data_IF_530543785853
#
_entry.id   IF_530543785853
#
_cell.length_a   1.000
_cell.length_b   1.000
_cell.length_c   1.000
_cell.angle_alpha   90.00
_cell.angle_beta   90.00
_cell.angle_gamma   90.00
#
_symmetry.space_group_name_H-M   'P 1'
#
loop_
_entity.id
_entity.type
_entity.pdbx_description
1 polymer ?
#
# COMPACT_ATOMS: atom_id res chain seq x y z
N UNK A 1 -55.22 42.77 14.15
CA UNK A 1 -55.01 41.55 14.60
C UNK A 1 -54.38 40.53 13.76
N UNK A 2 -53.20 40.44 13.47
CA UNK A 2 -52.82 39.16 12.66
C UNK A 2 -52.14 38.21 13.43
N UNK A 3 -53.07 36.82 13.29
CA UNK A 3 -52.79 35.20 13.70
C UNK A 3 -51.57 34.75 13.34
N UNK A 4 -50.80 34.52 14.07
CA UNK A 4 -49.19 34.05 14.03
C UNK A 4 -49.73 32.55 14.24
N UNK A 5 -49.82 31.91 12.64
CA UNK A 5 -50.13 30.37 12.95
C UNK A 5 -48.77 29.58 13.45
N UNK A 6 -48.55 29.60 14.13
CA UNK A 6 -47.27 28.29 14.66
C UNK A 6 -47.13 26.84 13.69
N UNK A 7 -46.10 27.17 12.48
CA UNK A 7 -45.97 25.72 11.48
C UNK A 7 -45.72 24.93 13.00
N UNK A 8 -46.17 23.78 13.02
CA UNK A 8 -45.90 22.26 14.32
C UNK A 8 -45.45 21.67 12.95
N UNK A 9 -44.37 21.67 12.52
CA UNK A 9 -43.18 20.48 12.23
C UNK A 9 -43.72 19.08 13.19
N UNK A 10 -44.37 17.99 12.89
CA UNK A 10 -44.33 16.77 13.20
C UNK A 10 -43.25 15.75 12.92
N UNK A 11 -42.17 15.41 13.41
CA UNK A 11 -41.49 14.55 12.85
C UNK A 11 -41.85 13.13 13.64
N UNK A 12 -42.03 12.01 12.43
CA UNK A 12 -42.56 11.23 13.08
C UNK A 12 -41.46 10.12 12.59
N UNK A 13 -41.04 9.38 13.50
CA UNK A 13 -39.58 8.09 13.47
C UNK A 13 -40.63 6.99 13.19
N UNK A 14 -40.11 6.82 12.21
CA UNK A 14 -40.87 4.80 12.31
C UNK A 14 -39.10 4.21 11.98
N UNK A 15 -38.98 3.31 13.17
CA UNK A 15 -37.51 2.30 13.04
C UNK A 15 -38.09 1.08 11.82
N UNK A 16 -38.50 0.80 11.17
CA UNK A 16 -38.45 -0.34 10.97
C UNK A 16 -38.94 -0.11 9.37
N UNK A 17 -39.27 0.85 8.77
CA UNK A 17 -39.17 1.49 7.14
C UNK A 17 -37.94 1.15 6.75
N UNK A 18 -37.25 0.15 5.79
CA UNK A 18 -36.10 0.75 4.89
C UNK A 18 -35.64 2.35 4.84
N UNK A 19 -36.58 3.38 4.79
CA UNK A 19 -36.26 4.62 3.94
C UNK A 19 -37.05 5.91 5.38
N UNK A 20 -36.22 6.56 5.77
CA UNK A 20 -36.68 7.64 6.86
C UNK A 20 -37.05 8.68 6.02
N UNK A 21 -38.15 9.27 6.31
CA UNK A 21 -38.96 10.30 5.08
C UNK A 21 -39.00 11.31 6.05
N UNK A 22 -38.65 12.39 5.78
CA UNK A 22 -38.91 14.06 5.92
C UNK A 22 -39.71 14.95 5.05
N UNK A 23 -40.43 15.33 5.90
CA UNK A 23 -41.49 16.50 5.14
C UNK A 23 -40.75 17.96 5.80
N UNK A 24 -40.35 18.74 4.52
CA UNK A 24 -40.08 20.06 4.95
C UNK A 24 -40.91 21.09 4.01
N UNK A 25 -41.40 21.62 5.13
CA UNK A 25 -42.51 22.80 4.53
C UNK A 25 -43.83 22.22 4.04
N UNK A 26 -45.04 23.26 3.66
CA UNK A 26 -46.15 23.15 3.20
C UNK A 26 -46.58 23.27 1.56
N UNK A 27 -45.27 23.03 1.14
CA UNK A 27 -45.90 22.99 -0.64
C UNK A 27 -45.24 21.94 -1.19
N UNK A 28 -45.27 21.29 -1.85
CA UNK A 28 -45.29 20.50 -2.99
C UNK A 28 -43.94 19.97 -2.93
N UNK A 29 -43.01 20.08 -2.10
CA UNK A 29 -41.99 19.31 -2.25
C UNK A 29 -41.46 17.61 -1.93
N UNK A 30 -40.87 17.11 -2.98
CA UNK A 30 -41.05 15.79 -2.47
C UNK A 30 -40.44 15.48 -1.25
N UNK A 31 -40.69 14.64 -0.59
CA UNK A 31 -40.28 14.49 1.27
C UNK A 31 -38.63 14.02 0.84
N UNK A 32 -37.99 14.55 1.25
CA UNK A 32 -36.78 13.63 1.86
C UNK A 32 -36.33 12.38 2.27
N UNK A 33 -36.04 11.54 1.58
CA UNK A 33 -36.05 10.10 1.76
C UNK A 33 -34.68 9.54 2.28
N UNK A 34 -34.48 9.19 3.16
CA UNK A 34 -32.66 8.86 3.46
C UNK A 34 -32.48 7.28 3.73
N UNK A 35 -31.91 6.58 2.93
CA UNK A 35 -31.62 4.75 3.35
C UNK A 35 -31.30 5.14 4.52
N UNK A 36 -31.88 4.08 5.20
CA UNK A 36 -31.63 4.05 6.66
C UNK A 36 -30.06 2.85 7.08
N UNK A 37 -29.76 1.52 5.86
CA UNK A 37 -28.88 1.52 5.86
C UNK A 37 -27.61 1.81 5.50
N UNK A 38 -27.54 2.87 4.99
CA UNK A 38 -26.87 4.34 4.77
C UNK A 38 -26.16 4.46 6.11
N UNK A 39 -27.01 5.06 7.18
CA UNK A 39 -26.74 5.36 8.38
C UNK A 39 -25.99 4.92 9.31
N UNK A 40 -26.43 3.46 8.82
CA UNK A 40 -25.74 2.44 9.75
C UNK A 40 -24.04 2.39 9.25
N UNK A 41 -23.99 2.62 8.14
CA UNK A 41 -22.71 1.93 7.78
C UNK A 41 -21.95 3.60 7.90
N UNK A 42 -22.42 4.73 7.75
CA UNK A 42 -22.04 6.16 8.11
C UNK A 42 -21.74 6.49 9.74
N UNK A 43 -21.93 5.56 10.58
CA UNK A 43 -21.81 5.43 12.00
C UNK A 43 -20.97 4.41 12.29
N UNK A 44 -20.93 3.07 11.49
CA UNK A 44 -19.98 2.52 11.83
C UNK A 44 -18.58 3.05 11.39
N UNK A 45 -18.69 3.83 10.39
CA UNK A 45 -16.95 4.22 9.98
C UNK A 45 -16.44 5.74 10.66
N UNK A 46 -17.60 6.13 11.00
CA UNK A 46 -16.96 7.21 12.29
C UNK A 46 -16.68 6.44 13.15
N UNK A 47 -17.50 5.54 14.45
CA UNK A 47 -16.69 4.69 15.17
C UNK A 47 -15.14 3.74 14.79
N UNK A 48 -15.30 3.51 13.82
CA UNK A 48 -14.21 2.65 13.15
C UNK A 48 -12.86 3.88 13.08
N UNK A 49 -13.43 5.11 12.78
CA UNK A 49 -11.91 6.09 13.02
C UNK A 49 -12.09 6.56 14.02
N UNK A 50 -12.92 6.63 15.00
CA UNK A 50 -12.49 7.24 16.71
C UNK A 50 -11.83 5.74 17.54
N UNK A 51 -12.58 4.98 17.33
CA UNK A 51 -11.84 3.72 17.96
C UNK A 51 -10.08 3.59 17.64
N UNK A 52 -9.87 4.35 16.02
CA UNK A 52 -8.64 3.72 15.88
C UNK A 52 -7.80 5.18 16.43
N UNK A 53 -8.14 6.73 16.93
CA UNK A 53 -7.36 7.28 17.52
C UNK A 53 -7.33 6.97 18.89
N UNK A 54 -8.68 6.36 19.69
CA UNK A 54 -8.94 6.35 21.39
C UNK A 54 -7.51 5.39 21.57
N UNK A 55 -7.78 4.21 21.21
CA UNK A 55 -6.72 2.79 21.26
C UNK A 55 -5.27 3.12 21.00
N UNK A 56 -4.51 2.69 21.94
CA UNK A 56 -2.80 2.89 22.48
C UNK A 56 -2.33 1.49 21.42
N UNK A 57 -1.29 2.04 20.43
CA UNK A 57 -0.56 1.41 19.30
C UNK A 57 -0.55 -0.01 19.66
N UNK A 58 0.09 -0.39 21.35
CA UNK A 58 0.06 -1.90 21.95
C UNK A 58 -1.03 -2.53 21.63
N UNK A 59 -2.48 -1.88 21.76
CA UNK A 59 -3.43 -2.75 21.93
C UNK A 59 -3.83 -3.27 20.14
N UNK A 60 -3.27 -1.60 19.01
CA UNK A 60 -3.37 -2.28 17.75
C UNK A 60 -2.38 -3.18 17.33
N UNK A 61 -1.36 -3.20 17.79
CA UNK A 61 -0.15 -4.60 17.95
C UNK A 61 -0.62 -5.52 18.66
N UNK A 62 -1.08 -5.94 19.34
CA UNK A 62 -1.51 -7.30 20.15
C UNK A 62 -2.78 -7.72 19.83
N UNK A 63 -3.89 -6.85 20.05
CA UNK A 63 -4.72 -7.66 19.79
C UNK A 63 -5.22 -7.95 18.07
N UNK A 64 -4.83 -6.80 17.06
CA UNK A 64 -5.24 -6.69 15.98
C UNK A 64 -4.34 -6.90 15.37
N UNK A 65 -2.98 -6.51 15.44
CA UNK A 65 -2.13 -7.09 14.18
C UNK A 65 -1.65 -8.48 14.33
N UNK A 66 -1.01 -9.22 15.71
CA UNK A 66 -0.70 -9.97 15.87
C UNK A 66 -2.02 -11.27 16.15
N UNK A 67 -3.11 -10.79 16.15
CA UNK A 67 -4.38 -11.69 16.83
C UNK A 67 -4.97 -11.91 15.14
N UNK A 68 -6.08 -10.82 15.44
CA UNK A 68 -7.30 -10.70 14.52
C UNK A 68 -6.59 -10.55 13.07
N UNK A 69 -6.01 -9.94 12.93
CA UNK A 69 -6.03 -9.67 11.30
C UNK A 69 -5.20 -10.83 10.79
N UNK A 70 -4.19 -11.96 11.42
CA UNK A 70 -3.79 -13.39 11.43
C UNK A 70 -5.10 -13.73 10.81
N UNK A 71 -5.77 -13.88 11.74
CA UNK A 71 -6.95 -14.65 11.32
C UNK A 71 -7.46 -14.02 9.75
N UNK A 72 -7.80 -13.10 9.59
CA UNK A 72 -8.33 -12.21 8.23
C UNK A 72 -7.57 -13.03 7.48
N UNK A 73 -6.36 -13.17 7.37
CA UNK A 73 -5.67 -13.16 6.35
C UNK A 73 -5.68 -14.72 5.97
N UNK A 74 -5.33 -15.67 7.01
CA UNK A 74 -6.14 -17.00 6.75
C UNK A 74 -7.52 -17.17 6.12
N UNK A 75 -8.13 -16.36 6.26
CA UNK A 75 -9.71 -16.20 5.41
C UNK A 75 -9.79 -15.85 4.29
N UNK A 76 -9.15 -14.93 3.80
CA UNK A 76 -8.83 -14.66 2.51
C UNK A 76 -7.90 -15.90 2.14
N UNK A 77 -7.14 -16.37 2.52
CA UNK A 77 -6.55 -17.60 1.60
C UNK A 77 -6.93 -18.65 1.92
N UNK A 78 -8.52 -19.03 2.48
CA UNK A 78 -9.27 -19.98 2.33
C UNK A 78 -10.26 -19.30 1.39
N UNK A 79 -10.51 -18.34 1.03
CA UNK A 79 -11.71 -17.98 0.95
C UNK A 79 -11.33 -17.62 -0.65
N UNK A 80 -10.34 -16.92 -0.61
CA UNK A 80 -9.94 -16.64 -2.34
C UNK A 80 -8.34 -16.86 -2.73
N UNK A 81 -7.92 -17.99 -1.89
CA UNK A 81 -7.06 -18.56 -2.61
C UNK A 81 -6.86 -19.49 -3.59
N UNK A 82 -7.88 -20.21 -4.03
CA UNK A 82 -8.21 -20.78 -4.83
C UNK A 82 -8.24 -20.45 -6.13
N UNK A 83 -8.67 -18.49 -6.29
CA UNK A 83 -9.25 -18.12 -7.80
C UNK A 83 -7.70 -17.88 -8.53
N UNK A 84 -8.06 -18.25 -10.13
CA UNK A 84 -7.11 -17.81 -10.90
C UNK A 84 -7.36 -16.93 -11.47
N UNK A 85 -7.82 -15.82 -11.27
CA UNK A 85 -8.40 -14.36 -11.75
C UNK A 85 -8.06 -13.28 -10.50
N UNK A 86 -7.11 -12.42 -10.74
CA UNK A 86 -7.29 -11.65 -10.10
C UNK A 86 -8.69 -10.81 -9.03
N UNK A 87 -8.61 -10.76 -7.78
CA UNK A 87 -9.57 -9.92 -7.27
C UNK A 87 -9.90 -9.15 -7.24
N UNK A 88 -9.07 -8.31 -7.40
CA UNK A 88 -9.78 -6.38 -8.33
C UNK A 88 -10.88 -6.39 -9.46
N UNK A 89 -10.98 -7.28 -10.08
CA UNK A 89 -11.45 -7.77 -11.48
C UNK A 89 -13.20 -7.83 -10.75
N UNK A 90 -13.39 -8.57 -9.71
CA UNK A 90 -14.62 -9.24 -9.22
C UNK A 90 -15.35 -7.46 -8.91
N UNK A 91 -14.28 -7.12 -7.56
CA UNK A 91 -14.80 -6.09 -6.94
C UNK A 91 -15.41 -5.17 -7.71
N UNK A 92 -14.25 -4.84 -9.01
CA UNK A 92 -14.56 -3.72 -9.92
C UNK A 92 -15.92 -3.94 -10.55
N UNK A 93 -16.34 -4.93 -10.94
CA UNK A 93 -17.98 -5.37 -11.37
C UNK A 93 -18.70 -5.48 -9.84
N UNK A 94 -18.39 -5.78 -9.01
CA UNK A 94 -19.77 -5.23 -8.31
C UNK A 94 -19.55 -3.49 -7.92
N UNK A 95 -18.58 -3.10 -8.23
CA UNK A 95 -18.88 -1.77 -8.29
C UNK A 95 -20.11 -1.11 -9.11
N UNK A 96 -19.25 -1.54 -9.82
CA UNK A 96 -19.78 -1.30 -11.92
C UNK A 96 -21.62 -1.42 -11.38
N UNK A 97 -21.90 -3.10 -11.29
CA UNK A 97 -23.55 -3.50 -10.78
C UNK A 97 -24.08 -2.63 -9.78
N UNK A 98 -23.28 -1.86 -9.23
CA UNK A 98 -24.16 -1.17 -7.98
C UNK A 98 -23.58 0.33 -8.06
N UNK A 99 -23.25 0.93 -9.21
CA UNK A 99 -23.55 2.18 -9.53
C UNK A 99 -24.28 2.04 -10.36
N UNK A 100 -24.50 0.90 -11.62
CA UNK A 100 -25.72 0.83 -12.56
C UNK A 100 -27.08 0.84 -11.88
N UNK A 101 -27.14 -0.02 -10.72
CA UNK A 101 -28.38 -0.01 -9.94
C UNK A 101 -28.58 1.51 -9.23
N UNK A 102 -27.93 2.28 -8.57
CA UNK A 102 -27.82 3.43 -8.20
C UNK A 102 -27.87 4.75 -9.51
N UNK A 103 -27.69 4.56 -10.26
CA UNK A 103 -28.27 5.43 -11.43
C UNK A 103 -29.56 5.16 -11.49
N UNK A 104 -30.27 4.04 -11.79
CA UNK A 104 -31.60 3.72 -11.80
C UNK A 104 -32.61 3.95 -11.38
N UNK A 105 -32.25 4.21 -9.63
CA UNK A 105 -32.84 4.76 -8.78
C UNK A 105 -33.09 6.70 -8.52
N UNK A 106 -33.00 6.87 -9.61
CA UNK A 106 -32.63 8.61 -10.17
C UNK A 106 -34.14 9.09 -9.74
N UNK A 107 -35.45 8.45 -9.61
CA UNK A 107 -36.46 8.87 -9.53
C UNK A 107 -37.15 8.73 -8.13
N UNK A 108 -35.76 8.17 -7.01
CA UNK A 108 -36.01 8.11 -5.65
C UNK A 108 -36.04 9.66 -5.05
N UNK A 109 -34.84 10.71 -6.01
CA UNK A 109 -34.99 11.87 -5.56
C UNK A 109 -33.52 11.89 -5.10
N UNK A 110 -32.59 13.74 -5.11
CA UNK A 110 -31.33 13.58 -4.55
C UNK A 110 -31.21 13.47 -3.21
N UNK A 111 -31.53 13.19 -1.98
CA UNK A 111 -31.55 13.27 -1.05
C UNK A 111 -31.50 11.61 -0.83
N UNK A 112 -31.88 10.46 -1.45
CA UNK A 112 -31.91 9.56 -1.22
C UNK A 112 -30.67 9.09 -1.81
N UNK A 113 -30.07 9.45 -3.11
CA UNK A 113 -28.94 9.10 -4.10
C UNK A 113 -27.72 9.39 -3.45
N UNK A 114 -27.94 10.66 -2.52
CA UNK A 114 -26.65 11.14 -2.05
C UNK A 114 -26.14 10.37 -0.55
N UNK A 115 -27.49 9.94 -0.02
CA UNK A 115 -27.65 9.29 1.38
C UNK A 115 -26.89 7.85 0.90
N UNK A 116 -27.17 7.33 -0.14
CA UNK A 116 -26.92 5.71 -0.85
C UNK A 116 -25.25 6.12 -1.08
N UNK A 117 -24.74 6.73 -1.76
CA UNK A 117 -23.66 7.26 -1.85
C UNK A 117 -22.51 7.27 -0.56
N UNK A 118 -23.01 8.47 0.27
CA UNK A 118 -22.39 8.16 1.62
C UNK A 118 -22.29 7.09 2.16
N UNK A 119 -23.30 6.03 2.39
CA UNK A 119 -23.45 5.12 3.04
C UNK A 119 -22.13 4.14 2.03
N UNK A 120 -22.27 3.79 0.99
CA UNK A 120 -21.30 3.25 0.46
C UNK A 120 -20.01 3.62 0.66
N UNK A 121 -19.74 4.78 0.83
CA UNK A 121 -18.68 4.81 1.47
C UNK A 121 -17.96 4.96 2.52
N UNK A 122 -18.86 4.96 3.33
CA UNK A 122 -19.21 4.72 4.78
C UNK A 122 -18.70 3.15 5.03
N UNK A 123 -19.23 2.13 4.28
CA UNK A 123 -19.05 0.62 3.80
C UNK A 123 -17.96 0.27 3.73
N UNK A 124 -17.35 1.17 2.55
CA UNK A 124 -16.03 0.77 2.20
C UNK A 124 -14.80 1.45 3.44
N UNK A 125 -14.94 2.27 3.63
CA UNK A 125 -14.32 2.25 5.12
C UNK A 125 -14.85 1.98 6.29
N UNK A 126 -15.40 1.30 6.74
CA UNK A 126 -16.05 0.04 7.61
C UNK A 126 -15.12 -0.75 7.34
N UNK A 127 -15.21 -1.13 5.96
CA UNK A 127 -14.42 -2.43 5.53
C UNK A 127 -13.38 -2.47 5.49
N UNK A 128 -12.48 -1.39 4.92
CA UNK A 128 -11.21 -0.76 5.03
C UNK A 128 -10.59 -1.23 6.22
N UNK A 129 -11.00 -0.39 7.60
CA UNK A 129 -10.21 -0.62 8.84
C UNK A 129 -10.24 -1.96 9.36
N UNK A 130 -11.81 -2.76 8.83
CA UNK A 130 -11.67 -4.17 10.10
C UNK A 130 -10.96 -4.93 9.37
N UNK A 131 -10.66 -5.06 7.92
CA UNK A 131 -10.15 -5.71 7.05
C UNK A 131 -8.59 -5.79 7.10
N UNK A 132 -8.00 -4.25 7.59
CA UNK A 132 -6.78 -4.23 6.73
C UNK A 132 -6.36 -2.69 8.23
N UNK A 133 -7.00 -2.09 7.57
CA UNK A 133 -6.75 -0.35 7.79
C UNK A 133 -6.13 -0.30 9.62
N UNK A 134 -7.14 -1.02 10.25
CA UNK A 134 -6.18 -0.85 11.75
C UNK A 134 -4.87 -1.00 12.03
N UNK A 135 -4.17 -1.72 11.16
CA UNK A 135 -2.85 -1.66 11.16
C UNK A 135 -2.04 -0.11 11.03
N UNK A 136 -2.45 0.48 10.68
CA UNK A 136 -1.76 1.98 11.26
C UNK A 136 -1.48 2.38 12.45
N UNK A 137 -2.76 1.79 13.30
CA UNK A 137 -2.51 2.05 14.77
C UNK A 137 -1.40 1.01 15.45
N UNK A 138 -0.78 0.24 15.14
CA UNK A 138 0.53 -0.84 15.24
C UNK A 138 1.61 0.05 16.03
N UNK A 139 2.20 -0.57 16.84
CA UNK A 139 3.87 0.05 16.76
C UNK A 139 4.61 -0.21 15.47
N UNK A 140 5.68 0.91 15.32
CA UNK A 140 6.10 0.80 13.79
C UNK A 140 7.48 0.07 14.10
N UNK A 141 7.96 -0.29 13.41
CA UNK A 141 9.21 -1.24 12.69
C UNK A 141 10.00 -0.68 13.70
N UNK A 142 10.49 0.81 12.96
CA UNK A 142 11.29 2.09 13.92
C UNK A 142 11.59 1.31 15.38
N UNK A 143 10.40 1.71 15.69
CA UNK A 143 10.11 1.75 17.46
C UNK A 143 10.69 0.57 17.99
N UNK A 144 10.36 -1.04 17.12
CA UNK A 144 10.32 -2.10 17.69
C UNK A 144 11.50 -2.59 17.68
N UNK A 145 12.53 -2.32 17.01
CA UNK A 145 14.14 -2.08 16.44
C UNK A 145 15.25 -1.68 17.22
N UNK A 146 14.00 -0.19 17.81
CA UNK A 146 15.01 0.70 18.38
C UNK A 146 15.81 1.47 17.74
N UNK A 147 15.40 1.38 16.45
CA UNK A 147 16.28 2.13 15.90
C UNK A 147 15.45 4.10 16.23
N UNK A 148 16.82 4.60 16.10
CA UNK A 148 16.84 6.14 16.60
C UNK A 148 17.22 7.02 15.09
N UNK A 149 16.19 7.58 13.93
CA UNK A 149 16.87 8.19 13.20
C UNK A 149 17.77 9.14 13.65
N UNK A 150 18.08 9.78 14.59
CA UNK A 150 18.72 11.11 15.62
C UNK A 150 20.50 10.40 15.56
N UNK A 151 20.41 9.37 15.59
CA UNK A 151 21.83 8.70 15.30
C UNK A 151 21.99 8.43 13.85
N UNK A 152 21.75 8.58 12.51
CA UNK A 152 22.07 8.59 11.48
C UNK A 152 22.67 10.15 10.95
N UNK A 153 23.98 10.47 10.34
CA UNK A 153 24.22 11.71 10.46
C UNK A 153 24.76 11.39 8.43
N UNK A 154 25.25 12.33 7.85
CA UNK A 154 25.23 12.68 6.59
C UNK A 154 26.13 11.82 5.95
N UNK A 155 27.25 11.64 6.93
CA UNK A 155 28.57 10.73 6.67
C UNK A 155 28.06 8.91 6.76
N UNK A 156 27.30 8.71 7.68
CA UNK A 156 26.52 7.45 7.58
C UNK A 156 25.46 7.01 6.49
N UNK A 157 24.87 7.91 5.74
CA UNK A 157 24.51 7.95 4.44
C UNK A 157 25.46 8.02 3.19
N UNK A 158 26.15 8.27 3.30
CA UNK A 158 27.25 8.53 2.10
C UNK A 158 28.13 6.81 2.52
N UNK A 159 28.71 6.82 3.27
CA UNK A 159 29.08 5.72 3.67
C UNK A 159 28.06 4.50 3.28
N UNK A 160 26.33 4.54 3.22
CA UNK A 160 25.62 3.47 2.90
C UNK A 160 25.21 3.58 1.31
N UNK A 161 26.08 4.77 0.99
CA UNK A 161 25.60 4.86 -0.87
C UNK A 161 27.21 4.33 -1.56
N UNK A 162 27.90 4.05 -0.63
CA UNK A 162 29.26 3.33 -1.39
C UNK A 162 29.15 1.71 -0.83
N UNK A 163 28.05 1.43 0.45
CA UNK A 163 27.89 0.11 0.66
C UNK A 163 26.90 -0.33 -0.82
N UNK A 164 26.01 0.52 -0.58
CA UNK A 164 24.85 -0.27 -1.66
C UNK A 164 25.43 -0.15 -2.98
N UNK A 165 26.54 1.11 -3.64
CA UNK A 165 27.08 0.83 -4.76
C UNK A 165 28.07 -0.44 -4.98
N UNK A 166 28.79 -1.44 -3.77
CA UNK A 166 29.31 -1.84 -4.22
C UNK A 166 28.01 -3.18 -4.11
N UNK A 167 27.94 -3.27 -3.56
CA UNK A 167 26.88 -4.56 -3.51
C UNK A 167 26.19 -4.57 -4.71
N UNK A 168 25.19 -3.98 -5.32
CA UNK A 168 25.32 -3.80 -6.93
C UNK A 168 26.24 -4.25 -7.36
N UNK A 169 27.17 -3.15 -7.65
CA UNK A 169 28.38 -4.30 -8.56
C UNK A 169 28.53 -5.85 -8.65
N UNK A 170 28.04 -6.30 -6.75
CA UNK A 170 28.45 -8.01 -6.94
C UNK A 170 27.58 -8.63 -7.44
N UNK A 171 26.32 -8.19 -6.75
CA UNK A 171 25.26 -9.08 -7.23
C UNK A 171 24.92 -8.87 -9.07
N UNK A 172 25.25 -8.12 -9.56
CA UNK A 172 25.53 -8.13 -11.00
C UNK A 172 26.77 -8.96 -11.82
N UNK A 173 27.33 -9.16 -10.85
CA UNK A 173 28.89 -10.48 -11.59
C UNK A 173 28.19 -11.97 -11.58
N UNK A 174 28.35 -12.12 -13.08
CA UNK A 174 27.38 -13.35 -13.59
C UNK A 174 26.47 -13.70 -14.00
N UNK A 175 25.80 -12.51 -13.94
CA UNK A 175 24.48 -12.07 -14.84
C UNK A 175 24.76 -11.61 -16.48
N UNK A 176 24.06 -12.20 -17.59
CA UNK A 176 24.00 -11.74 -19.02
C UNK A 176 24.52 -10.63 -18.92
N UNK A 177 25.12 -9.97 -20.06
CA UNK A 177 25.23 -8.26 -20.18
C UNK A 177 24.06 -8.00 -21.43
N UNK A 178 23.59 -8.77 -22.05
CA UNK A 178 22.56 -8.71 -22.98
C UNK A 178 21.29 -8.75 -22.25
N UNK A 179 21.14 -7.83 -21.18
CA UNK A 179 19.41 -7.48 -20.58
C UNK A 179 18.85 -6.91 -22.26
N UNK A 180 17.90 -8.04 -22.66
CA UNK A 180 16.77 -7.65 -23.29
C UNK A 180 15.65 -7.54 -22.32
N UNK A 181 14.58 -7.04 -22.98
CA UNK A 181 12.97 -6.58 -22.36
C UNK A 181 12.25 -7.99 -22.27
N UNK A 182 12.50 -8.86 -23.18
CA UNK A 182 12.06 -10.68 -22.94
C UNK A 182 12.88 -11.33 -22.34
N UNK A 183 14.14 -11.35 -21.88
CA UNK A 183 15.36 -11.87 -20.96
C UNK A 183 15.03 -11.68 -19.18
N UNK A 184 14.29 -10.12 -19.28
CA UNK A 184 14.14 -9.66 -18.20
C UNK A 184 12.27 -10.35 -17.56
N UNK A 185 12.01 -10.92 -18.40
CA UNK A 185 10.93 -11.52 -18.14
C UNK A 185 10.21 -12.58 -18.06
N UNK A 186 11.75 -13.97 -18.40
CA UNK A 186 11.83 -15.21 -18.72
C UNK A 186 11.91 -15.48 -17.34
N UNK A 187 12.53 -15.08 -16.32
CA UNK A 187 12.75 -15.61 -14.73
C UNK A 187 11.65 -15.02 -14.09
N UNK A 188 10.20 -14.58 -13.73
CA UNK A 188 9.55 -14.68 -13.07
C UNK A 188 8.38 -15.13 -12.55
N UNK A 189 8.18 -16.30 -13.44
CA UNK A 189 7.24 -17.57 -13.63
C UNK A 189 7.46 -17.98 -12.19
N UNK A 190 8.50 -18.29 -11.73
CA UNK A 190 9.18 -19.26 -10.32
C UNK A 190 9.14 -18.02 -8.82
N UNK A 191 9.26 -17.10 -9.50
CA UNK A 191 9.41 -15.62 -8.63
C UNK A 191 8.87 -15.77 -7.60
N UNK A 192 7.12 -16.18 -7.70
CA UNK A 192 6.39 -15.48 -6.84
C UNK A 192 6.02 -16.73 -5.24
N UNK A 193 6.41 -17.53 -5.52
CA UNK A 193 6.65 -18.63 -4.71
C UNK A 193 8.09 -18.59 -3.57
N UNK A 194 9.37 -18.39 -4.59
CA UNK A 194 10.40 -18.69 -3.46
C UNK A 194 10.45 -16.98 -2.89
N UNK A 195 10.27 -15.90 -3.37
CA UNK A 195 10.35 -14.39 -2.80
C UNK A 195 9.12 -14.16 -1.61
N UNK A 196 7.83 -14.98 -1.65
CA UNK A 196 7.18 -15.14 -0.51
C UNK A 196 7.83 -15.68 0.59
N UNK A 197 8.55 -16.73 0.33
CA UNK A 197 9.12 -17.35 1.45
C UNK A 197 10.29 -16.23 1.99
N UNK A 198 11.47 -15.80 1.15
CA UNK A 198 12.08 -14.88 1.35
C UNK A 198 11.37 -13.79 2.59
N UNK A 199 9.87 -13.13 1.86
CA UNK A 199 9.34 -12.33 2.78
C UNK A 199 9.12 -12.75 3.94
N UNK A 200 8.71 -14.05 3.92
CA UNK A 200 8.55 -14.67 5.20
C UNK A 200 9.72 -14.93 6.34
N UNK A 201 10.77 -15.04 5.63
CA UNK A 201 11.63 -15.54 6.68
C UNK A 201 12.24 -14.03 7.31
N UNK A 202 12.27 -13.03 6.12
CA UNK A 202 12.45 -11.57 6.74
C UNK A 202 11.49 -11.12 7.93
N UNK A 203 10.68 -11.20 7.89
CA UNK A 203 9.31 -10.97 8.85
C UNK A 203 9.26 -11.71 10.03
N UNK A 204 10.06 -13.37 9.89
CA UNK A 204 10.04 -13.78 10.99
C UNK A 204 11.49 -13.63 11.89
N UNK A 205 12.44 -13.34 11.12
CA UNK A 205 13.60 -12.17 11.94
C UNK A 205 13.45 -10.98 11.98
N UNK A 206 12.34 -10.27 11.76
CA UNK A 206 11.82 -9.06 12.57
C UNK A 206 10.69 -9.29 13.92
N UNK A 207 10.65 -10.81 14.30
CA UNK A 207 9.63 -11.06 14.75
C UNK A 207 8.31 -10.45 14.59
N UNK A 208 7.94 -10.60 13.02
CA UNK A 208 6.57 -10.03 12.64
C UNK A 208 5.56 -11.52 12.02
N UNK A 209 4.42 -11.13 12.10
CA UNK A 209 3.78 -12.23 11.53
C UNK A 209 3.50 -12.41 10.52
N UNK A 210 3.94 -13.93 10.20
CA UNK A 210 3.94 -14.50 8.95
C UNK A 210 3.47 -15.16 8.07
N UNK A 211 1.84 -15.52 8.73
CA UNK A 211 1.23 -16.61 8.78
C UNK A 211 0.41 -16.18 6.92
N UNK A 212 0.22 -17.50 6.36
CA UNK A 212 -0.85 -16.90 5.59
C UNK A 212 0.05 -16.86 4.13
N UNK A 213 -0.83 -17.23 2.75
CA UNK A 213 0.10 -16.92 2.16
C UNK A 213 -0.74 -15.34 0.38
N UNK A 214 -0.14 -14.14 1.19
CA UNK A 214 -0.43 -13.25 0.13
C UNK A 214 0.09 -13.44 -1.23
N UNK A 215 -0.72 -13.28 -2.08
CA UNK A 215 -0.63 -13.22 -3.27
C UNK A 215 -0.37 -12.01 -3.90
N UNK A 216 0.82 -11.66 -4.83
CA UNK A 216 0.60 -10.59 -6.06
C UNK A 216 0.20 -10.48 -7.26
N UNK A 217 -0.45 -10.27 -7.78
CA UNK A 217 -1.17 -10.29 -9.09
C UNK A 217 -0.68 -8.85 -10.16
N UNK A 218 -0.39 -9.72 -11.30
CA UNK A 218 -0.44 -8.26 -12.50
C UNK A 218 -1.91 -8.04 -13.47
N UNK A 219 -2.67 -7.06 -12.92
CA UNK A 219 -3.41 -6.77 -13.54
C UNK A 219 -2.98 -6.07 -15.10
N UNK A 220 -4.33 -6.34 -15.96
CA UNK A 220 -4.45 -5.93 -17.25
C UNK A 220 -4.83 -4.53 -17.24
N UNK A 221 -4.68 -3.55 -17.85
CA UNK A 221 -3.74 -3.33 -18.81
C UNK A 221 -1.73 -3.11 -18.70
N UNK A 222 -1.11 -3.14 -19.29
CA UNK A 222 0.15 -2.96 -19.08
C UNK A 222 0.14 -1.17 -18.83
N UNK A 223 0.90 -0.43 -17.71
CA UNK A 223 1.38 0.73 -17.31
C UNK A 223 -0.15 1.04 -16.67
N UNK A 224 -1.23 0.82 -16.80
CA UNK A 224 -2.22 1.28 -15.71
C UNK A 224 -1.58 1.92 -14.54
N UNK A 225 -0.86 1.23 -13.82
CA UNK A 225 -0.74 1.84 -12.25
C UNK A 225 0.59 2.36 -12.51
N UNK A 226 1.45 2.37 -13.39
CA UNK A 226 2.72 3.30 -13.82
C UNK A 226 2.42 4.83 -14.18
N UNK A 227 1.10 4.63 -14.75
CA UNK A 227 0.46 6.20 -15.48
C UNK A 227 0.33 6.82 -14.30
N UNK A 228 -0.56 6.23 -12.84
CA UNK A 228 -0.26 6.93 -11.92
C UNK A 228 0.88 7.55 -10.61
N UNK A 229 1.69 6.61 -11.16
CA UNK A 229 3.45 7.04 -10.85
C UNK A 229 3.43 5.73 -9.67
N UNK A 230 2.33 4.95 -9.66
CA UNK A 230 2.73 3.74 -8.46
C UNK A 230 3.12 2.43 -9.06
N UNK A 231 4.38 1.57 -8.70
CA UNK A 231 4.81 0.47 -9.12
C UNK A 231 3.68 -0.56 -9.01
N UNK A 232 2.99 -0.88 -7.64
CA UNK A 232 2.00 -1.69 -7.10
C UNK A 232 1.12 -1.19 -6.13
N UNK A 233 0.20 -1.89 -5.92
CA UNK A 233 -0.84 -1.30 -4.47
C UNK A 233 -1.01 -2.14 -3.83
N UNK A 234 -1.30 -2.48 -2.90
CA UNK A 234 -2.13 -3.68 -1.96
C UNK A 234 -3.39 -3.37 -1.97
N UNK A 235 -4.63 -4.15 -2.08
CA UNK A 235 -5.79 -3.86 -1.82
C UNK A 235 -6.60 -4.61 -0.97
N UNK A 236 -7.08 -4.22 0.10
CA UNK A 236 -7.30 -4.91 1.07
C UNK A 236 -8.35 -5.42 1.42
N UNK A 237 -9.73 -5.21 0.68
CA UNK A 237 -10.47 -5.80 0.24
C UNK A 237 -10.68 -7.29 -1.11
N UNK A 238 -9.67 -7.57 -1.72
CA UNK A 238 -9.44 -8.14 -2.22
C UNK A 238 -8.45 -9.19 -1.31
N UNK A 239 -7.68 -8.82 -0.17
CA UNK A 239 -6.54 -9.48 0.22
C UNK A 239 -5.49 -9.98 -1.22
N UNK A 240 -5.04 -9.16 -1.62
CA UNK A 240 -3.92 -9.64 -2.81
C UNK A 240 -3.44 -7.98 -3.07
N UNK A 241 -1.48 -8.39 -3.32
CA UNK A 241 -1.11 -7.52 -3.42
C UNK A 241 -0.85 -7.36 -5.23
N UNK A 242 -1.20 -5.92 -5.90
CA UNK A 242 -1.25 -5.39 -7.50
C UNK A 242 -0.04 -5.00 -7.92
N UNK A 243 0.73 -5.42 -8.64
CA UNK A 243 1.95 -4.89 -9.65
C UNK A 243 1.72 -4.65 -10.75
N UNK A 244 2.58 -3.75 -11.25
CA UNK A 244 2.45 -3.16 -13.05
C UNK A 244 2.67 -4.29 -13.34
N UNK A 245 2.07 -4.83 -15.08
CA UNK A 245 2.71 -5.45 -15.97
C UNK A 245 3.77 -4.89 -16.59
N UNK A 246 3.65 -3.79 -16.91
CA UNK A 246 4.47 -2.99 -17.33
C UNK A 246 5.50 -2.93 -16.87
N UNK A 247 5.78 -3.12 -15.58
CA UNK A 247 7.36 -2.94 -14.84
C UNK A 247 7.99 -3.94 -15.76
N UNK A 248 9.56 -3.77 -15.48
CA UNK A 248 10.66 -4.84 -15.80
C UNK A 248 10.99 -5.57 -15.21
N UNK A 249 11.78 -7.07 -15.59
CA UNK A 249 11.68 -7.98 -14.49
C UNK A 249 13.01 -7.92 -13.20
N UNK A 250 13.87 -6.34 -13.39
CA UNK A 250 14.40 -6.17 -12.77
C UNK A 250 13.63 -5.07 -11.45
N UNK A 251 12.38 -4.81 -11.74
CA UNK A 251 11.58 -3.70 -10.78
C UNK A 251 10.87 -4.74 -10.15
N UNK A 252 10.19 -5.81 -10.61
CA UNK A 252 9.27 -7.07 -10.05
C UNK A 252 10.00 -7.27 -8.59
N UNK A 253 11.23 -7.72 -8.49
CA UNK A 253 10.47 -8.86 -7.10
C UNK A 253 11.04 -7.48 -6.02
N UNK A 254 11.50 -6.42 -6.10
CA UNK A 254 11.72 -5.44 -4.99
C UNK A 254 9.76 -5.39 -4.83
N UNK A 255 9.51 -4.84 -5.93
CA UNK A 255 7.91 -4.68 -5.77
C UNK A 255 6.97 -5.70 -4.89
N UNK A 256 7.21 -6.62 -5.78
CA UNK A 256 5.99 -8.00 -5.14
C UNK A 256 6.71 -8.03 -3.75
N UNK A 257 7.79 -8.14 -3.01
CA UNK A 257 8.06 -7.95 -1.99
C UNK A 257 7.37 -7.13 -0.63
N UNK A 258 7.27 -5.86 -1.45
CA UNK A 258 7.12 -4.54 -0.76
C UNK A 258 5.79 -4.72 -0.79
N UNK A 259 4.89 -5.56 -1.62
CA UNK A 259 3.18 -5.28 -1.85
C UNK A 259 2.91 -6.61 -0.62
N UNK A 260 3.91 -7.85 -0.44
CA UNK A 260 3.42 -9.19 0.32
C UNK A 260 3.61 -8.17 1.83
N UNK A 261 4.34 -7.27 1.76
CA UNK A 261 4.81 -7.20 2.87
C UNK A 261 3.47 -6.46 3.95
N UNK A 262 3.15 -5.02 2.80
CA UNK A 262 1.13 -5.30 3.24
C UNK A 262 0.74 -5.55 3.32
N UNK A 263 0.34 -7.28 2.11
CA UNK A 263 -0.69 -7.97 2.55
C UNK A 263 -0.63 -8.94 3.78
N UNK A 264 0.44 -8.89 4.54
CA UNK A 264 1.07 -9.36 6.08
C UNK A 264 1.38 -8.53 6.95
N UNK A 265 0.35 -7.06 6.73
CA UNK A 265 0.03 -6.10 7.93
C UNK A 265 0.93 -5.15 7.59
N UNK A 266 1.98 -4.46 7.60
CA UNK A 266 2.92 -3.58 7.15
C UNK A 266 2.17 -2.12 6.92
N UNK A 267 1.95 -1.50 7.30
CA UNK A 267 1.44 -0.42 7.13
C UNK A 267 1.92 0.81 6.29
N UNK A 268 3.71 0.60 7.03
CA UNK A 268 4.49 1.78 6.68
C UNK A 268 4.80 1.52 5.58
N UNK A 269 5.07 2.76 4.91
CA UNK A 269 5.75 2.68 4.32
C UNK A 269 7.78 2.16 3.68
N UNK A 270 8.44 2.92 4.49
CA UNK A 270 9.28 2.87 4.96
C UNK A 270 9.78 1.88 5.30
N UNK A 271 8.91 1.03 6.28
CA UNK A 271 9.20 -0.37 7.03
C UNK A 271 8.62 -1.47 5.56
N UNK A 272 7.66 -1.23 4.61
CA UNK A 272 7.23 -2.01 3.82
C UNK A 272 8.62 -2.29 2.76
N UNK A 273 9.50 -1.00 2.38
CA UNK A 273 10.37 -1.25 1.97
C UNK A 273 11.72 -1.81 2.26
N UNK A 274 12.07 -1.71 3.64
CA UNK A 274 13.03 -2.31 4.64
C UNK A 274 12.76 -3.42 4.07
N UNK A 275 11.48 -4.52 4.38
CA UNK A 275 11.29 -5.63 4.33
C UNK A 275 11.13 -6.57 3.08
N UNK A 276 11.12 -5.51 1.90
CA UNK A 276 10.90 -6.25 0.55
C UNK A 276 13.23 -5.97 0.50
N UNK A 277 13.72 -4.66 0.94
CA UNK A 277 14.96 -4.95 0.70
C UNK A 277 15.82 -6.42 1.28
N UNK A 278 15.14 -6.37 3.08
CA UNK A 278 15.79 -7.71 3.63
C UNK A 278 15.24 -9.36 2.72
N UNK A 279 14.14 -9.25 2.47
CA UNK A 279 13.78 -10.47 1.69
C UNK A 279 14.77 -10.47 0.15
N UNK A 280 14.74 -9.78 -0.34
CA UNK A 280 15.74 -9.67 -1.46
C UNK A 280 17.12 -9.89 -1.23
N UNK A 281 17.67 -9.02 -0.33
CA UNK A 281 18.78 -9.64 -0.08
C UNK A 281 19.40 -10.87 -0.10
N UNK A 282 18.53 -11.88 1.02
CA UNK A 282 18.62 -12.78 1.38
C UNK A 282 18.06 -14.16 0.60
N UNK A 283 17.63 -13.39 -0.98
CA UNK A 283 17.17 -14.95 -1.77
C UNK A 283 18.55 -15.50 -2.47
N UNK A 284 17.91 -16.93 -2.62
CA UNK A 284 18.96 -17.45 -3.31
C UNK A 284 18.59 -17.11 -4.74
N UNK A 285 17.73 -16.93 -5.34
CA UNK A 285 17.35 -16.18 -6.86
C UNK A 285 18.76 -14.97 -6.97
N UNK A 286 19.61 -14.96 -7.89
CA UNK A 286 20.33 -13.85 -7.97
C UNK A 286 19.81 -12.77 -8.47
N UNK A 287 19.09 -13.00 -9.57
CA UNK A 287 17.76 -12.05 -10.56
C UNK A 287 17.10 -11.15 -9.56
N UNK A 288 17.14 -11.79 -8.33
CA UNK A 288 15.67 -11.29 -7.21
C UNK A 288 17.09 -10.20 -6.43
N UNK A 289 18.07 -11.09 -5.77
CA UNK A 289 19.16 -9.99 -5.15
C UNK A 289 19.54 -8.81 -6.26
N UNK A 290 19.68 -9.23 -7.53
CA UNK A 290 20.10 -8.12 -8.05
C UNK A 290 18.91 -6.77 -8.58
N UNK A 291 17.91 -7.12 -8.47
CA UNK A 291 16.81 -6.19 -8.80
C UNK A 291 16.37 -5.44 -6.99
N UNK A 292 16.71 -6.14 -6.39
CA UNK A 292 16.38 -5.66 -4.89
C UNK A 292 17.52 -4.47 -4.34
N UNK A 293 19.02 -5.11 -4.93
CA UNK A 293 20.01 -4.35 -5.14
C UNK A 293 20.07 -2.85 -5.71
N UNK A 294 19.59 -3.15 -7.05
CA UNK A 294 19.47 -2.07 -8.08
C UNK A 294 18.11 -0.81 -7.34
N UNK A 295 17.54 -1.30 -7.21
CA UNK A 295 15.96 -0.78 -6.30
C UNK A 295 16.16 0.23 -5.14
N UNK A 296 17.12 -1.23 -4.26
CA UNK A 296 17.79 -0.21 -3.23
C UNK A 296 19.24 1.18 -3.05
N UNK A 297 19.35 0.49 -4.16
CA UNK A 297 21.06 2.02 -4.80
C UNK A 297 20.03 3.06 -5.21
N UNK A 298 19.41 3.04 -6.22
CA UNK A 298 18.31 3.56 -6.62
C UNK A 298 17.90 4.77 -5.41
N UNK A 299 17.40 4.14 -4.13
CA UNK A 299 17.13 4.98 -2.93
C UNK A 299 17.71 6.04 -2.73
N UNK A 300 18.88 4.93 -1.94
CA UNK A 300 20.10 5.73 -1.71
C UNK A 300 20.97 6.47 -2.40
N UNK A 301 21.16 6.38 -3.66
CA UNK A 301 21.34 7.72 -4.35
C UNK A 301 20.46 8.78 -4.86
N UNK A 302 19.14 8.54 -4.67
CA UNK A 302 18.45 9.78 -4.56
C UNK A 302 18.71 10.97 -2.72
N UNK A 303 19.09 10.24 -1.95
CA UNK A 303 19.97 11.31 -0.75
C UNK A 303 20.88 12.07 -1.17
N UNK A 304 21.86 11.03 -2.30
CA UNK A 304 22.96 12.06 -2.57
C UNK A 304 23.48 13.37 -3.50
N UNK A 305 24.13 14.38 -3.26
CA UNK A 305 24.23 15.22 -4.93
C UNK A 305 24.48 14.53 -5.82
N UNK A 306 23.95 14.70 -7.07
CA UNK A 306 23.79 14.75 -8.58
C UNK A 306 25.29 14.35 -9.58
N UNK A 307 26.10 15.20 -8.66
CA UNK A 307 27.81 14.68 -9.07
C UNK A 307 28.14 13.67 -8.70
N UNK A 308 28.21 13.42 -7.25
CA UNK A 308 28.45 11.64 -6.25
C UNK A 308 27.75 11.02 -7.18
N UNK A 309 26.14 10.73 -7.97
CA UNK A 309 25.82 9.44 -8.29
C UNK A 309 26.49 9.48 -10.02
N UNK A 310 26.85 10.63 -10.31
CA UNK A 310 27.13 10.46 -11.85
C UNK A 310 28.68 9.86 -12.25
N UNK A 311 29.31 10.71 -11.25
CA UNK A 311 30.38 9.92 -10.99
C UNK A 311 30.73 8.16 -10.83
N UNK A 312 29.66 7.51 -10.04
CA UNK A 312 29.77 6.73 -9.54
C UNK A 312 28.45 5.35 -11.22
N UNK A 313 28.14 6.14 -11.66
CA UNK A 313 27.02 5.68 -13.07
C UNK A 313 28.47 5.08 -13.82
N UNK A 314 29.05 5.89 -13.98
CA UNK A 314 30.84 5.71 -14.73
C UNK A 314 30.95 4.75 -14.95
N UNK A 315 31.28 3.57 -13.82
CA UNK A 315 32.33 2.94 -12.98
C UNK A 315 31.89 1.87 -12.67
N UNK A 316 29.78 1.40 -13.29
CA UNK A 316 29.23 0.52 -13.43
C UNK A 316 29.88 -0.77 -14.26
N UNK A 317 29.54 -1.87 -14.25
CA UNK A 317 29.33 -2.84 -15.16
C UNK A 317 28.07 -2.36 -16.39
N UNK A 318 28.52 -3.06 -17.51
CA UNK A 318 27.31 -3.04 -18.42
C UNK A 318 25.99 -3.49 -18.35
N UNK A 319 25.62 -4.81 -17.77
CA UNK A 319 24.86 -4.94 -17.18
C UNK A 319 24.15 -4.41 -16.51
N UNK A 320 24.60 -3.67 -15.20
CA UNK A 320 24.04 -2.49 -14.06
C UNK A 320 23.24 -1.66 -15.48
N UNK A 321 24.56 -1.09 -16.04
CA UNK A 321 24.15 0.37 -17.01
C UNK A 321 23.07 0.34 -17.53
N UNK A 322 22.89 -1.28 -18.72
CA UNK A 322 21.51 -1.57 -19.57
C UNK A 322 20.78 -1.63 -18.79
N UNK A 323 20.31 -1.91 -17.19
CA UNK A 323 19.25 -2.33 -16.17
C UNK A 323 19.01 -0.96 -15.96
N UNK A 324 19.64 0.11 -15.57
CA UNK A 324 19.65 2.11 -15.61
C UNK A 324 18.74 2.22 -16.44
N UNK A 325 19.49 2.15 -17.95
CA UNK A 325 18.73 2.14 -18.62
C UNK A 325 17.39 1.92 -19.22
N UNK A 326 17.34 0.92 -19.21
CA UNK A 326 15.92 0.41 -19.15
C UNK A 326 14.73 0.53 -18.41
N UNK A 327 15.19 0.95 -17.51
CA UNK A 327 14.01 1.37 -16.39
C UNK A 327 14.01 2.77 -16.99
N UNK A 328 14.95 4.06 -17.01
CA UNK A 328 14.94 5.21 -17.59
C UNK A 328 13.83 5.25 -18.77
N UNK A 329 14.22 4.35 -19.58
CA UNK A 329 13.54 4.58 -21.17
C UNK A 329 11.94 3.69 -20.69
N UNK A 330 11.36 2.26 -19.80
CA UNK A 330 10.58 2.39 -19.10
C UNK A 330 9.78 3.05 -18.11
N UNK A 331 10.04 4.16 -17.94
CA UNK A 331 9.77 5.39 -17.04
C UNK A 331 8.99 6.18 -18.34
N UNK A 332 9.38 6.54 -19.21
CA UNK A 332 9.37 7.83 -20.13
C UNK A 332 8.32 6.98 -20.95
N UNK A 333 8.25 5.37 -20.76
CA UNK A 333 7.48 4.94 -21.90
C UNK A 333 5.63 4.79 -21.42
N UNK A 334 5.79 5.18 -20.10
CA UNK A 334 4.53 5.38 -19.24
C UNK A 334 4.39 6.74 -18.24
N UNK A 335 4.31 7.94 -19.38
CA UNK A 335 4.58 9.31 -18.51
C UNK A 335 2.64 9.11 -17.27
N UNK A 336 3.23 9.94 -16.45
CA UNK A 336 2.02 10.28 -15.11
C UNK A 336 1.39 11.19 -15.96
N UNK A 337 0.18 10.74 -15.85
CA UNK A 337 -1.38 11.62 -16.37
C UNK A 337 -1.63 12.73 -15.32
N UNK A 338 -1.30 12.50 -14.20
CA UNK A 338 -2.04 13.58 -13.37
C UNK A 338 -1.09 13.89 -11.82
N UNK A 339 0.04 14.39 -12.26
CA UNK A 339 1.26 14.14 -11.28
C UNK A 339 0.94 15.10 -10.46
N UNK A 340 -0.07 16.21 -10.55
CA UNK A 340 -0.57 17.59 -8.99
C UNK A 340 -1.49 16.67 -8.50
N UNK A 341 -2.83 16.13 -8.82
CA UNK A 341 -3.36 15.40 -8.10
C UNK A 341 -3.06 14.29 -7.26
N UNK A 342 -2.31 13.65 -8.12
CA UNK A 342 -1.51 12.38 -7.14
C UNK A 342 -0.96 12.99 -6.17
N UNK A 343 -0.21 14.16 -6.39
CA UNK A 343 0.91 14.41 -5.34
C UNK A 343 -0.13 15.42 -3.93
N UNK A 344 -1.53 15.81 -4.73
CA UNK A 344 -1.95 16.37 -3.22
C UNK A 344 -2.99 14.54 -2.37
N UNK A 345 -3.04 13.93 -3.13
CA UNK A 345 -3.91 13.20 -2.75
C UNK A 345 -3.31 11.93 -1.82
N UNK A 346 -1.48 11.85 -2.44
CA UNK A 346 -0.83 10.88 -1.62
C UNK A 346 -0.24 11.71 -0.14
N UNK A 347 0.23 13.21 -0.61
CA UNK A 347 0.15 13.76 0.93
C UNK A 347 -0.67 13.70 1.68
N UNK A 348 -1.58 14.00 1.35
CA UNK A 348 -3.25 14.23 2.88
C UNK A 348 -3.11 12.69 2.99
N UNK A 349 -2.98 11.75 2.48
CA UNK A 349 -3.38 10.36 2.74
C UNK A 349 -2.24 10.03 3.58
N UNK A 350 -0.88 10.13 3.65
CA UNK A 350 0.46 9.92 4.46
C UNK A 350 -0.23 11.13 5.56
N UNK A 351 -0.16 11.96 5.83
CA UNK A 351 -0.01 13.26 6.74
C UNK A 351 -1.24 12.76 7.68
N UNK A 352 -2.24 12.16 7.33
CA UNK A 352 -3.54 11.74 7.71
C UNK A 352 -3.18 10.78 8.87
N UNK A 353 -2.14 9.61 8.64
CA UNK A 353 -1.79 8.48 8.86
C UNK A 353 -0.70 8.56 9.44
N UNK A 354 0.25 9.67 10.10
CA UNK A 354 1.25 9.98 11.21
C UNK A 354 2.90 10.09 10.23
N UNK A 355 2.40 9.96 9.05
CA UNK A 355 3.73 10.19 7.96
C UNK A 355 4.08 11.64 8.26
N UNK A 356 4.90 12.43 8.84
CA UNK A 356 4.76 13.63 9.04
C UNK A 356 5.68 14.52 7.86
N UNK A 357 6.53 13.94 6.99
CA UNK A 357 7.07 14.46 5.96
C UNK A 357 6.61 13.78 4.78
N UNK A 358 5.86 13.26 4.36
CA UNK A 358 4.65 13.26 3.08
C UNK A 358 5.71 12.43 1.93
N UNK A 359 6.37 13.25 0.50
CA UNK A 359 7.15 12.03 -0.21
C UNK A 359 8.75 11.97 0.51
N UNK A 360 9.38 12.46 1.86
CA UNK A 360 10.82 12.07 2.15
C UNK A 360 10.30 11.02 3.43
N UNK A 361 9.62 9.58 3.30
CA UNK A 361 9.39 8.32 3.18
C UNK A 361 10.46 7.87 2.79
N UNK A 362 10.67 7.85 1.47
CA UNK A 362 11.79 7.55 0.98
C UNK A 362 13.44 7.16 1.08
N UNK A 363 13.27 8.32 2.46
CA UNK A 363 14.55 8.07 2.96
C UNK A 363 14.95 7.19 4.34
N UNK A 364 13.44 7.01 4.56
CA UNK A 364 13.44 5.80 5.83
C UNK A 364 13.84 4.65 5.34
N UNK A 365 13.97 4.21 4.54
CA UNK A 365 14.65 2.99 4.16
C UNK A 365 16.15 2.59 4.22
N UNK A 366 16.60 3.79 4.01
CA UNK A 366 18.11 4.06 3.99
C UNK A 366 18.50 4.01 5.02
N UNK A 367 18.15 4.60 6.20
CA UNK A 367 18.68 5.13 7.68
C UNK A 367 18.02 3.58 8.27
N UNK A 368 16.83 2.88 8.49
CA UNK A 368 16.54 1.56 8.44
C UNK A 368 17.97 0.38 8.31
N UNK A 369 17.53 0.64 7.02
CA UNK A 369 18.77 -0.57 6.66
C UNK A 369 20.56 -0.50 7.26
N UNK A 370 20.89 0.88 7.11
CA UNK A 370 22.23 1.30 8.07
C UNK A 370 21.90 1.22 9.36
N UNK A 371 20.98 1.56 10.34
CA UNK A 371 21.10 0.88 11.18
C UNK A 371 20.90 -0.52 12.02
N UNK A 372 20.12 -1.15 10.88
CA UNK A 372 20.31 -2.59 10.82
C UNK A 372 21.54 -3.30 11.00
N UNK A 373 22.00 -2.90 9.78
CA UNK A 373 23.50 -3.34 9.39
C UNK A 373 24.54 -3.21 10.62
N UNK A 374 24.23 -1.82 11.36
CA UNK A 374 25.34 -1.68 12.36
C UNK A 374 25.18 -2.21 13.32
N UNK A 375 23.79 -2.52 14.10
CA UNK A 375 23.26 -3.56 15.05
C UNK A 375 23.74 -4.62 14.75
N UNK A 376 23.30 -5.46 13.59
CA UNK A 376 24.19 -7.12 13.70
C UNK A 376 25.32 -6.92 13.16
N UNK A 377 25.55 -6.06 13.06
CA UNK A 377 27.42 -5.73 13.02
C UNK A 377 28.03 -6.04 14.57
N UNK A 378 27.58 -5.14 15.28
CA UNK A 378 27.92 -5.35 17.12
C UNK A 378 27.42 -6.20 17.37
N UNK A 379 26.21 -7.31 16.65
CA UNK A 379 25.67 -8.41 18.01
C UNK A 379 24.60 -7.79 18.70
N UNK A 380 23.87 -6.82 18.75
CA UNK A 380 23.17 -6.36 19.72
C UNK A 380 21.48 -6.31 19.42
N UNK A 381 21.83 -7.48 18.37
CA UNK A 381 19.87 -8.25 18.05
C UNK A 381 19.93 -9.06 18.74
N UNK A 382 18.24 -8.91 19.40
CA UNK A 382 17.57 -9.75 19.85
C UNK A 382 17.68 -11.19 19.22
N UNK A 383 17.58 -12.07 19.70
CA UNK A 383 17.95 -13.53 19.39
C UNK A 383 16.12 -13.55 18.67
#
# INVERSE_FOLDING_TARGET
MQSCKFISTSLTMSFFKENITFRVGSNSLRPAVIHTRSLVWIAAAILALIIKEILPASFWDHWYYKGFFVGIRQAYDFLLGWSPVPMIYIVLSIILVRTARWIGDRSKGWFYLMSRALGGVGALVTLFYFSWGFNYGQISLQERLGFDRSLTDKEDIEAEFKRATDVLRRESAGLPTDLTRDNAIVGLKVVDHDLRQDVKEALAKLNMPHSGRVRVRQPWPDGFLLRWSTAGIYIPQTGEGHIDRGLLAVQKPFTIAHEMAHGYGVADEGACNFIAWLACSQSRDPWVRFGGALTYWRYAAAEMPYDSVSNVIHTFPPVVMRAITLVKENDKKYPDILPRVRDAVYSSYLKRHGVKEGLRSYNEVVIMVQQYLRKNSNGSMPE
#
